data_IF_566269357699
#
_entry.id   IF_566269357699
#
_cell.length_a   1.000
_cell.length_b   1.000
_cell.length_c   1.000
_cell.angle_alpha   90.00
_cell.angle_beta   90.00
_cell.angle_gamma   90.00
#
_symmetry.space_group_name_H-M   'P 1'
#
loop_
_entity.id
_entity.type
_entity.pdbx_description
1 polymer ?
#
# COMPACT_ATOMS: atom_id res chain seq x y z
N UNK A 1 2.22 -28.28 -7.73
CA UNK A 1 1.38 -26.87 -7.69
C UNK A 1 0.96 -26.54 -6.48
N UNK A 2 1.59 -26.39 -5.43
CA UNK A 2 1.10 -25.72 -4.04
C UNK A 2 -0.82 -25.57 -4.18
N UNK A 3 -1.32 -26.23 -3.76
CA UNK A 3 -2.63 -25.86 -3.80
C UNK A 3 -3.01 -24.41 -2.84
N UNK A 4 -2.84 -23.78 -3.20
CA UNK A 4 -3.71 -22.24 -1.92
C UNK A 4 -4.77 -22.85 -1.26
N UNK A 5 -5.07 -22.27 0.01
CA UNK A 5 -5.77 -22.71 0.92
C UNK A 5 -6.09 -21.24 1.46
N UNK A 6 -7.52 -21.23 2.09
CA UNK A 6 -7.92 -19.33 2.43
C UNK A 6 -6.79 -19.23 3.46
N UNK A 7 -6.45 -19.89 4.68
CA UNK A 7 -5.28 -19.60 5.38
C UNK A 7 -3.98 -19.03 4.83
N UNK A 8 -3.38 -19.91 3.77
CA UNK A 8 -2.38 -19.03 3.30
C UNK A 8 -2.71 -17.83 2.61
N UNK A 9 -3.93 -17.52 1.92
CA UNK A 9 -4.24 -16.18 1.48
C UNK A 9 -4.43 -15.65 2.24
N UNK A 10 -4.98 -15.71 3.78
CA UNK A 10 -5.10 -14.63 4.36
C UNK A 10 -3.54 -14.58 5.29
N UNK A 11 -2.90 -14.90 5.54
CA UNK A 11 -0.93 -15.36 5.80
C UNK A 11 -0.82 -14.20 4.67
N UNK A 12 -0.75 -14.34 3.60
CA UNK A 12 -0.21 -13.36 2.07
C UNK A 12 -0.58 -12.32 2.81
N UNK A 13 -2.00 -11.61 2.64
CA UNK A 13 -2.94 -10.26 3.20
C UNK A 13 -1.89 -9.89 4.47
N UNK A 14 -1.87 -10.81 5.04
CA UNK A 14 -1.61 -9.99 6.39
C UNK A 14 0.22 -9.89 6.43
N UNK A 15 1.17 -10.76 5.86
CA UNK A 15 2.76 -10.96 5.74
C UNK A 15 2.69 -9.27 4.48
N UNK A 16 1.84 -9.01 3.64
CA UNK A 16 2.30 -7.82 3.22
C UNK A 16 1.78 -7.29 3.34
N UNK A 17 1.04 -6.32 4.70
CA UNK A 17 0.09 -5.48 5.59
C UNK A 17 1.49 -5.36 6.95
N UNK A 18 2.03 -6.27 6.86
CA UNK A 18 3.11 -6.08 8.47
C UNK A 18 4.33 -5.40 7.55
N UNK A 19 4.51 -6.07 6.18
CA UNK A 19 6.00 -5.51 5.60
C UNK A 19 5.82 -4.54 4.76
N UNK A 20 4.88 -4.13 4.14
CA UNK A 20 4.30 -2.95 3.54
C UNK A 20 4.00 -2.04 3.86
N UNK A 21 3.05 -1.89 4.74
CA UNK A 21 2.47 -0.77 5.26
C UNK A 21 3.97 0.01 6.14
N UNK A 22 4.75 -0.61 6.89
CA UNK A 22 5.76 -0.21 7.59
C UNK A 22 6.94 1.02 7.03
N UNK A 23 6.80 0.41 5.49
CA UNK A 23 7.69 1.03 4.23
C UNK A 23 6.81 2.09 3.84
N UNK A 24 5.53 2.30 3.59
CA UNK A 24 5.06 3.04 3.43
C UNK A 24 4.81 4.68 4.25
N UNK A 25 4.82 4.25 5.57
CA UNK A 25 4.65 5.05 6.83
C UNK A 25 5.60 5.39 6.60
N UNK A 26 7.03 4.89 6.77
CA UNK A 26 8.29 5.63 7.02
C UNK A 26 8.53 6.28 5.71
N UNK A 27 8.10 6.21 4.29
CA UNK A 27 7.99 6.55 3.33
C UNK A 27 7.04 7.84 3.77
N UNK A 28 6.19 7.99 4.04
CA UNK A 28 5.21 8.65 4.70
C UNK A 28 5.84 10.47 5.52
N UNK A 29 6.83 9.94 6.38
CA UNK A 29 7.60 10.67 7.56
C UNK A 29 8.84 11.52 6.47
N UNK A 30 9.21 10.88 5.43
CA UNK A 30 10.12 11.51 4.93
C UNK A 30 9.73 12.71 3.94
N UNK A 31 8.24 12.94 3.91
CA UNK A 31 7.56 14.26 3.21
C UNK A 31 7.56 14.90 3.43
N UNK A 32 7.41 15.39 4.86
CA UNK A 32 7.87 16.30 5.41
C UNK A 32 9.20 17.44 5.59
N UNK A 33 10.09 16.17 5.45
CA UNK A 33 11.46 16.72 5.45
C UNK A 33 11.65 17.04 4.47
N UNK A 34 11.28 16.69 3.11
CA UNK A 34 11.60 17.07 1.62
C UNK A 34 11.07 18.53 1.46
N UNK A 35 9.43 18.77 1.94
CA UNK A 35 8.69 20.22 1.90
C UNK A 35 9.51 21.19 2.39
N UNK A 36 10.49 20.68 3.67
CA UNK A 36 11.20 21.64 4.39
C UNK A 36 12.46 22.18 3.48
N UNK A 37 12.79 21.00 2.43
CA UNK A 37 13.86 21.80 1.66
C UNK A 37 13.36 22.61 0.61
N UNK A 38 12.68 22.34 -0.07
CA UNK A 38 11.27 23.09 -0.79
C UNK A 38 11.09 24.78 -0.49
N UNK A 39 11.06 24.97 0.91
CA UNK A 39 10.96 26.16 1.67
C UNK A 39 12.22 26.92 1.55
N UNK A 40 13.34 26.35 1.93
CA UNK A 40 14.76 26.60 1.59
C UNK A 40 14.90 26.93 0.50
N UNK A 41 14.69 26.62 -0.95
CA UNK A 41 15.31 26.29 -2.33
C UNK A 41 14.65 28.06 -3.08
N UNK A 42 13.33 28.06 -2.34
CA UNK A 42 12.42 29.16 -2.37
C UNK A 42 13.29 30.75 -1.73
N UNK A 43 13.79 30.59 -0.81
CA UNK A 43 14.51 31.26 -0.34
C UNK A 43 15.87 31.35 -1.02
N UNK A 44 16.51 30.58 -1.75
CA UNK A 44 17.69 30.54 -2.26
C UNK A 44 17.63 31.18 -3.45
N UNK A 45 18.43 32.16 -4.20
CA UNK A 45 18.33 32.85 -5.10
C UNK A 45 18.39 31.89 -6.56
N UNK A 46 17.69 30.86 -6.64
CA UNK A 46 17.24 29.55 -7.55
C UNK A 46 16.34 29.07 -7.74
N UNK A 47 15.40 29.82 -8.20
CA UNK A 47 13.65 29.49 -8.50
C UNK A 47 13.55 28.22 -9.21
N UNK A 48 14.59 28.01 -10.22
CA UNK A 48 14.33 26.57 -11.43
C UNK A 48 14.60 25.50 -10.66
N UNK A 49 15.59 25.90 -9.33
CA UNK A 49 15.75 24.57 -8.55
C UNK A 49 14.64 24.36 -7.32
N UNK A 50 13.70 25.29 -6.85
CA UNK A 50 12.49 24.91 -6.16
C UNK A 50 11.73 24.54 -7.13
N UNK A 51 11.56 24.78 -8.02
CA UNK A 51 10.29 24.12 -8.99
C UNK A 51 10.68 22.41 -9.33
N UNK A 52 11.56 22.41 -10.22
CA UNK A 52 12.40 20.53 -10.06
C UNK A 52 11.86 20.05 -9.00
N UNK A 53 12.31 20.35 -7.93
CA UNK A 53 12.09 19.89 -6.22
C UNK A 53 10.52 19.86 -6.08
N UNK A 54 10.06 20.57 -6.22
CA UNK A 54 8.91 20.92 -5.90
C UNK A 54 7.86 20.14 -6.40
N UNK A 55 8.23 19.41 -7.99
CA UNK A 55 7.54 19.26 -9.01
C UNK A 55 8.08 17.21 -8.89
N UNK A 56 9.24 16.66 -8.16
CA UNK A 56 9.53 15.35 -7.84
C UNK A 56 9.06 15.32 -6.72
N UNK A 57 8.67 16.35 -5.49
CA UNK A 57 8.70 15.68 -4.22
C UNK A 57 6.96 15.69 -4.39
N UNK A 58 5.96 16.34 -5.43
CA UNK A 58 4.85 16.36 -5.28
C UNK A 58 4.48 14.69 -6.31
N UNK A 59 5.73 14.40 -7.17
CA UNK A 59 5.18 13.09 -7.62
C UNK A 59 5.44 12.09 -6.33
N UNK A 60 6.23 12.14 -5.75
CA UNK A 60 6.72 11.09 -5.10
C UNK A 60 5.07 10.93 -3.84
N UNK A 61 4.88 12.09 -2.81
CA UNK A 61 3.68 12.24 -2.87
C UNK A 61 2.34 11.13 -3.29
N UNK A 62 2.03 11.39 -4.71
CA UNK A 62 1.04 10.75 -5.08
C UNK A 62 1.11 8.82 -5.28
N UNK A 63 2.52 8.90 -5.54
CA UNK A 63 2.97 7.80 -5.50
C UNK A 63 3.02 6.74 -4.85
N UNK A 64 3.00 7.60 -3.37
CA UNK A 64 3.32 6.79 -2.02
C UNK A 64 1.66 6.51 -1.79
N UNK A 65 0.91 7.60 -1.60
CA UNK A 65 -0.39 7.61 -1.39
C UNK A 65 -0.86 6.83 -2.32
N UNK A 66 -0.62 6.70 -3.84
CA UNK A 66 -1.68 5.79 -4.26
C UNK A 66 -0.66 4.39 -4.68
N UNK A 67 0.01 3.98 -3.95
CA UNK A 67 0.60 2.27 -3.88
C UNK A 67 -0.53 1.83 -2.50
N UNK A 68 -0.13 2.69 -0.78
CA UNK A 68 -0.51 2.64 0.13
C UNK A 68 -1.88 2.29 -0.27
N UNK A 69 -3.02 2.73 -1.19
CA UNK A 69 -4.26 2.57 -1.54
C UNK A 69 -4.35 1.41 -2.21
N UNK A 70 -3.71 1.01 -3.52
CA UNK A 70 -3.56 -0.08 -3.81
C UNK A 70 -3.04 -1.58 -3.15
N UNK A 71 -1.98 -1.31 -1.77
CA UNK A 71 -2.01 -2.28 -0.76
C UNK A 71 -3.50 -2.73 -0.04
N UNK A 72 -3.74 -1.11 0.77
CA UNK A 72 -5.25 -1.69 1.02
C UNK A 72 -6.27 -2.36 0.76
N UNK A 73 -6.42 -2.19 -0.95
CA UNK A 73 -7.71 -2.82 -2.05
C UNK A 73 -7.15 -4.16 -1.84
N UNK A 74 -6.20 -4.38 -2.13
CA UNK A 74 -5.62 -6.15 -2.45
C UNK A 74 -5.76 -6.93 -1.27
N UNK A 75 -5.52 -6.18 -0.16
CA UNK A 75 -5.74 -6.87 1.42
C UNK A 75 -7.10 -7.23 1.34
N UNK A 76 -8.38 -6.09 1.17
CA UNK A 76 -9.60 -6.46 0.91
C UNK A 76 -10.05 -7.49 0.30
N UNK A 77 -9.44 -7.62 -1.01
CA UNK A 77 -9.55 -8.61 -1.85
C UNK A 77 -9.20 -10.10 -1.72
N UNK A 78 -7.80 -10.23 -1.27
CA UNK A 78 -7.52 -10.89 -0.41
C UNK A 78 -8.00 -11.88 0.95
N UNK A 79 -9.12 -11.46 1.20
CA UNK A 79 -9.58 -11.51 2.55
C UNK A 79 -11.29 -11.72 1.88
N UNK A 80 -11.44 -11.44 1.21
CA UNK A 80 -12.73 -11.54 0.56
C UNK A 80 -12.92 -13.15 -0.12
N UNK A 81 -11.76 -13.24 -1.16
CA UNK A 81 -11.55 -14.47 -1.85
C UNK A 81 -11.07 -15.76 -0.64
N UNK A 82 -10.49 -15.40 0.20
CA UNK A 82 -10.61 -16.17 1.28
C UNK A 82 -11.67 -16.61 2.08
N UNK A 83 -12.57 -15.76 2.25
CA UNK A 83 -13.84 -15.78 2.95
C UNK A 83 -14.92 -16.40 2.01
N UNK A 84 -15.08 -15.53 0.36
CA UNK A 84 -15.56 -16.45 -0.28
C UNK A 84 -15.37 -18.47 -0.26
N UNK A 85 -14.03 -18.51 -0.64
CA UNK A 85 -13.66 -20.00 -0.66
C UNK A 85 -14.53 -20.82 0.99
N UNK A 86 -14.65 -20.08 1.87
CA UNK A 86 -14.73 -21.05 3.23
C UNK A 86 -16.39 -20.91 2.95
N UNK A 87 -17.03 -20.03 2.38
CA UNK A 87 -18.55 -20.04 2.33
C UNK A 87 -18.93 -21.01 1.31
N UNK A 88 -18.42 -21.17 0.04
CA UNK A 88 -18.11 -22.43 -0.89
C UNK A 88 -18.21 -24.05 -0.23
N UNK A 89 -17.32 -24.05 0.63
CA UNK A 89 -16.95 -24.91 1.07
C UNK A 89 -18.15 -25.48 2.22
N UNK A 90 -18.40 -24.73 3.33
CA UNK A 90 -19.85 -24.75 3.69
C UNK A 90 -20.77 -25.00 3.31
N UNK A 91 -20.90 -24.64 2.04
CA UNK A 91 -22.10 -25.02 1.12
C UNK A 91 -22.44 -26.13 0.96
N UNK A 92 -20.85 -26.74 0.51
CA UNK A 92 -20.34 -28.09 -0.51
C UNK A 92 -21.20 -29.17 0.78
N UNK A 93 -20.31 -28.67 2.25
CA UNK A 93 -20.69 -29.49 3.46
C UNK A 93 -21.96 -29.54 3.73
N UNK A 94 -22.60 -28.45 3.71
CA UNK A 94 -24.24 -28.95 3.95
C UNK A 94 -25.36 -28.82 2.79
N UNK A 95 -24.87 -29.74 1.58
CA UNK A 95 -25.45 -30.18 0.24
C UNK A 95 -25.22 -31.46 0.44
N UNK A 96 -24.30 -32.26 1.05
CA UNK A 96 -24.14 -33.04 1.20
C UNK A 96 -24.56 -34.13 2.71
N UNK A 97 -25.26 -33.74 3.57
CA UNK A 97 -25.52 -33.75 4.55
C UNK A 97 -27.05 -33.74 4.44
#
# INVERSE_FOLDING_TARGET
>A
MTKADPTQIRALGQNIQTKVTPTLEEANEILPNLRGIDQALYTSVTPALATVYTTAVSYMNEMVQGAAECFQTMNADLDGCATAWEDADQAAANNFN
#
